data_IF_298758256205
#
_entry.id   IF_298758256205
#
_cell.length_a   1.000
_cell.length_b   1.000
_cell.length_c   1.000
_cell.angle_alpha   90.00
_cell.angle_beta   90.00
_cell.angle_gamma   90.00
#
_symmetry.space_group_name_H-M   'P 1'
#
loop_
_entity.id
_entity.type
_entity.pdbx_description
1 polymer ?
#
# COMPACT_ATOMS: atom_id res chain seq x y z
N UNK A 1 27.66 27.72 52.37
CA UNK A 1 26.94 26.16 52.21
C UNK A 1 25.56 26.38 51.82
N UNK A 2 26.03 26.07 50.31
CA UNK A 2 24.85 26.08 49.39
C UNK A 2 23.77 24.85 49.99
N UNK A 3 22.17 25.44 50.39
CA UNK A 3 21.41 24.99 50.30
C UNK A 3 20.76 24.59 49.17
N UNK A 4 21.65 22.72 48.96
CA UNK A 4 21.13 21.93 47.99
C UNK A 4 19.54 21.72 47.68
N UNK A 5 19.62 21.44 48.81
CA UNK A 5 17.30 20.86 48.84
C UNK A 5 16.58 21.77 48.24
N UNK A 6 17.13 23.54 48.42
CA UNK A 6 16.60 24.85 47.86
C UNK A 6 17.13 24.97 46.27
N UNK A 7 18.29 24.14 46.16
CA UNK A 7 18.58 24.34 44.25
C UNK A 7 18.54 23.29 43.60
N UNK A 8 18.08 22.20 44.01
CA UNK A 8 17.29 21.01 43.58
C UNK A 8 15.70 21.47 43.37
N UNK A 9 15.07 21.84 44.40
CA UNK A 9 13.90 22.15 44.28
C UNK A 9 13.37 23.24 43.32
N UNK A 10 14.48 23.83 42.65
CA UNK A 10 14.32 25.19 41.80
C UNK A 10 14.52 24.65 40.53
N UNK A 11 15.76 23.66 40.20
CA UNK A 11 15.70 23.17 38.20
C UNK A 11 14.78 22.12 38.38
N UNK A 12 14.11 21.84 39.63
CA UNK A 12 12.77 20.62 39.18
C UNK A 12 11.30 21.76 38.66
N UNK A 13 11.24 22.48 39.67
CA UNK A 13 10.12 23.46 39.84
C UNK A 13 10.35 24.39 37.95
N UNK A 14 11.36 25.13 37.66
CA UNK A 14 12.07 25.71 36.10
C UNK A 14 11.68 24.32 35.16
N UNK A 15 12.11 23.30 35.39
CA UNK A 15 12.10 22.01 34.46
C UNK A 15 11.31 21.78 33.86
N UNK A 16 10.22 21.23 35.17
CA UNK A 16 8.65 21.27 34.97
C UNK A 16 8.09 22.62 33.77
N UNK A 17 7.98 23.89 33.92
CA UNK A 17 7.27 24.85 33.45
C UNK A 17 8.08 24.77 31.76
N UNK A 18 8.98 24.83 31.87
CA UNK A 18 9.88 24.49 30.25
C UNK A 18 9.09 23.08 29.16
N UNK A 19 9.29 22.12 30.11
CA UNK A 19 8.82 21.10 29.56
C UNK A 19 7.27 21.10 28.90
N UNK A 20 6.37 21.57 29.89
CA UNK A 20 4.55 21.70 29.69
C UNK A 20 4.85 22.88 28.84
N UNK A 21 5.49 24.10 28.63
CA UNK A 21 5.33 25.05 28.16
C UNK A 21 5.50 24.60 26.79
N UNK A 22 6.92 23.61 26.45
CA UNK A 22 7.60 22.48 25.05
C UNK A 22 6.24 21.46 24.36
N UNK A 23 5.61 20.94 25.07
CA UNK A 23 4.55 20.40 24.82
C UNK A 23 3.07 20.57 24.56
N UNK A 24 2.75 21.87 25.24
CA UNK A 24 1.77 22.93 24.84
C UNK A 24 2.20 23.41 23.95
N UNK A 25 2.80 23.82 23.31
CA UNK A 25 3.39 24.12 21.92
C UNK A 25 3.11 23.41 20.62
N UNK A 26 4.28 22.48 20.95
CA UNK A 26 4.50 21.32 20.08
C UNK A 26 2.59 20.41 19.79
N UNK A 27 2.25 20.25 20.71
CA UNK A 27 0.71 19.95 21.06
C UNK A 27 -0.16 20.83 20.24
N UNK A 28 -0.20 22.06 20.37
CA UNK A 28 -0.77 23.12 19.20
C UNK A 28 -0.39 22.86 17.85
N UNK A 29 0.73 22.61 17.50
CA UNK A 29 1.43 22.54 16.12
C UNK A 29 0.57 21.67 16.03
N UNK A 30 0.79 20.32 16.18
CA UNK A 30 0.37 18.81 16.11
C UNK A 30 -0.93 19.11 15.49
N UNK A 31 -1.75 19.61 16.42
CA UNK A 31 -3.63 19.99 16.23
C UNK A 31 -3.40 20.77 14.88
N UNK A 32 -2.82 22.40 14.87
CA UNK A 32 -2.57 22.85 13.35
C UNK A 32 -2.33 22.25 12.40
N UNK A 33 -1.15 21.13 12.70
CA UNK A 33 -0.90 20.46 11.39
C UNK A 33 -1.98 18.86 10.92
N UNK A 34 -2.92 18.80 12.09
CA UNK A 34 -3.73 17.77 12.09
C UNK A 34 -5.13 18.57 11.31
N UNK A 35 -5.45 19.67 11.82
CA UNK A 35 -6.37 20.46 11.23
C UNK A 35 -5.71 21.39 10.14
N UNK A 36 -4.61 21.53 9.81
CA UNK A 36 -4.00 22.08 8.36
C UNK A 36 -3.85 20.42 7.53
N UNK A 37 -3.48 19.75 8.12
CA UNK A 37 -4.03 18.21 6.86
C UNK A 37 -5.57 18.06 6.63
N UNK A 38 -6.50 18.52 7.92
CA UNK A 38 -7.88 18.29 7.39
C UNK A 38 -8.70 19.53 6.57
N UNK A 39 -7.91 20.87 6.94
CA UNK A 39 -8.35 21.75 6.24
C UNK A 39 -7.57 22.19 4.85
N UNK A 40 -6.35 21.91 4.74
CA UNK A 40 -5.80 21.29 3.50
C UNK A 40 -6.38 20.26 2.59
N UNK A 41 -6.97 19.07 3.67
CA UNK A 41 -8.07 18.20 2.85
C UNK A 41 -9.22 18.94 2.74
N UNK A 42 -9.52 19.68 3.51
CA UNK A 42 -11.04 20.58 3.45
C UNK A 42 -11.13 22.11 2.35
N UNK A 43 -9.83 22.57 2.34
CA UNK A 43 -9.75 23.32 1.05
C UNK A 43 -10.02 22.32 -0.36
N UNK A 44 -8.84 21.22 0.15
CA UNK A 44 -8.68 20.02 -1.04
C UNK A 44 -10.56 19.24 -1.44
N UNK A 45 -11.19 19.61 0.13
CA UNK A 45 -12.53 19.10 -0.17
C UNK A 45 -13.19 20.04 -0.37
N UNK A 46 -13.34 21.25 -0.10
CA UNK A 46 -14.25 22.49 -1.03
C UNK A 46 -13.97 22.41 -2.33
N UNK A 47 -12.79 22.43 -2.67
CA UNK A 47 -12.28 22.13 -4.15
C UNK A 47 -12.64 21.14 -4.47
N UNK A 48 -12.90 19.71 -3.77
CA UNK A 48 -13.53 18.16 -4.07
C UNK A 48 -15.01 18.20 -3.53
N UNK A 49 -15.33 19.16 -3.40
CA UNK A 49 -16.61 19.19 -2.92
C UNK A 49 -17.30 19.57 -4.20
N UNK A 50 -17.14 20.04 -5.57
CA UNK A 50 -16.70 20.41 -6.40
C UNK A 50 -17.02 19.71 -7.45
N UNK A 51 -16.00 18.69 -7.38
CA UNK A 51 -15.56 17.41 -8.68
C UNK A 51 -16.92 16.08 -8.23
N UNK A 52 -18.18 16.56 -7.79
CA UNK A 52 -19.00 15.62 -8.26
C UNK A 52 -18.72 15.02 -9.42
N UNK A 53 -18.33 13.54 -9.57
CA UNK A 53 -18.81 12.75 -10.64
C UNK A 53 -18.02 13.57 -12.21
N UNK A 54 -17.32 13.38 -12.76
CA UNK A 54 -16.72 13.29 -14.61
C UNK A 54 -15.89 12.64 -14.25
N UNK A 55 -15.24 11.82 -15.34
CA UNK A 55 -14.15 11.71 -15.52
C UNK A 55 -13.70 12.50 -16.22
N UNK A 56 -13.09 13.16 -15.94
CA UNK A 56 -11.96 14.29 -16.94
C UNK A 56 -10.73 13.79 -16.56
N UNK A 57 -9.83 13.40 -17.08
CA UNK A 57 -8.28 13.31 -16.70
C UNK A 57 -7.50 14.05 -15.88
N UNK A 58 -7.12 13.17 -15.11
CA UNK A 58 -5.63 14.18 -13.81
C UNK A 58 -4.77 14.59 -15.01
N UNK A 59 -4.72 15.35 -15.86
CA UNK A 59 -3.42 15.88 -16.47
C UNK A 59 -2.61 16.37 -15.97
N UNK A 60 -1.44 15.63 -16.34
CA UNK A 60 -0.20 16.59 -16.01
C UNK A 60 0.51 17.31 -14.45
N UNK A 61 0.19 16.79 -13.53
CA UNK A 61 1.13 17.15 -12.28
C UNK A 61 0.58 17.09 -10.80
N UNK A 62 -0.40 15.84 -10.88
CA UNK A 62 -0.96 15.34 -9.78
C UNK A 62 0.31 13.91 -9.06
N UNK A 63 0.82 13.99 -7.96
CA UNK A 63 1.95 13.17 -7.80
C UNK A 63 1.31 11.35 -8.00
N UNK A 64 2.05 10.80 -8.84
CA UNK A 64 1.44 9.23 -9.41
C UNK A 64 1.24 8.63 -8.17
N UNK A 65 1.63 8.71 -7.12
CA UNK A 65 1.69 8.00 -5.52
C UNK A 65 0.07 7.57 -5.44
N UNK A 66 -0.49 9.17 -5.51
CA UNK A 66 -2.18 9.00 -4.97
C UNK A 66 -3.16 8.28 -6.39
N UNK A 67 -2.54 8.42 -7.41
CA UNK A 67 -3.17 7.38 -8.70
C UNK A 67 -3.42 6.00 -8.14
N UNK A 68 -2.21 5.47 -8.03
CA UNK A 68 -1.63 4.66 -7.72
C UNK A 68 -2.27 3.70 -6.65
N UNK A 69 -2.23 4.77 -5.30
CA UNK A 69 -2.82 4.40 -4.15
C UNK A 69 -4.68 3.95 -4.62
N UNK A 70 -5.25 4.45 -5.20
CA UNK A 70 -6.85 4.20 -5.99
C UNK A 70 -6.60 2.73 -6.76
N UNK A 71 -5.81 3.09 -7.16
CA UNK A 71 -5.60 1.31 -8.26
C UNK A 71 -5.71 0.39 -7.45
N UNK A 72 -4.51 0.29 -6.67
CA UNK A 72 -3.66 -0.69 -5.58
C UNK A 72 -4.40 -0.65 -4.24
N UNK A 73 -5.57 0.30 -4.18
CA UNK A 73 -6.15 0.33 -2.54
C UNK A 73 -5.07 -0.13 -1.49
N UNK A 74 -3.78 0.40 -1.93
CA UNK A 74 -3.26 0.14 -0.71
C UNK A 74 -2.03 1.24 -1.09
N UNK A 75 -1.56 1.62 0.11
CA UNK A 75 -0.27 2.81 0.17
C UNK A 75 0.83 2.38 -0.04
N UNK A 76 1.90 3.37 -0.78
CA UNK A 76 3.04 2.94 -1.00
C UNK A 76 3.71 2.38 1.01
N UNK A 77 3.61 3.46 1.68
CA UNK A 77 4.15 3.27 2.91
C UNK A 77 3.57 1.89 2.97
N UNK A 78 2.46 1.13 3.43
CA UNK A 78 1.38 0.14 3.65
C UNK A 78 2.46 -0.97 3.29
N UNK A 79 2.83 -1.33 1.88
CA UNK A 79 3.47 -2.06 0.90
C UNK A 79 4.79 -2.20 1.16
N UNK A 80 5.69 -1.24 2.30
CA UNK A 80 6.96 -0.58 2.29
C UNK A 80 6.82 -1.58 4.27
N UNK A 81 5.78 -1.51 4.83
CA UNK A 81 5.51 -2.13 6.04
C UNK A 81 5.21 -3.50 5.92
N UNK A 82 4.23 -4.04 4.97
CA UNK A 82 3.99 -5.56 4.68
C UNK A 82 5.23 -6.04 4.45
N UNK A 83 6.51 -5.45 3.59
CA UNK A 83 7.69 -6.51 3.25
C UNK A 83 8.70 -5.74 3.88
N UNK A 84 8.19 -4.93 5.02
CA UNK A 84 9.76 -4.87 5.94
C UNK A 84 10.73 -3.85 5.52
N UNK A 85 10.55 -3.35 4.80
CA UNK A 85 11.31 -2.61 3.91
C UNK A 85 11.48 -1.40 4.30
N UNK A 86 13.12 -0.91 4.09
CA UNK A 86 13.55 0.16 5.18
C UNK A 86 14.02 1.05 3.42
N UNK A 87 13.96 2.60 3.49
CA UNK A 87 15.03 2.98 2.47
C UNK A 87 16.46 2.70 2.58
N UNK A 88 17.12 2.35 1.04
CA UNK A 88 18.20 2.19 1.02
C UNK A 88 19.22 3.46 2.02
N UNK A 89 20.28 3.35 2.35
CA UNK A 89 21.35 4.00 2.54
C UNK A 89 21.86 5.71 1.77
N UNK A 90 21.58 4.73 0.42
CA UNK A 90 22.43 5.29 -0.47
C UNK A 90 21.33 6.33 -1.19
N UNK A 91 20.31 6.00 -0.74
CA UNK A 91 18.55 7.01 -1.16
C UNK A 91 18.74 8.01 -1.12
N UNK A 92 18.61 9.06 -2.08
CA UNK A 92 18.48 10.61 -2.06
C UNK A 92 17.70 10.98 -0.60
N UNK A 93 18.15 12.33 0.25
CA UNK A 93 17.10 12.87 1.44
C UNK A 93 15.81 12.90 0.86
N UNK A 94 14.88 11.94 1.97
CA UNK A 94 13.54 11.81 2.25
C UNK A 94 12.61 12.79 1.40
N UNK A 95 13.15 13.77 1.17
CA UNK A 95 12.52 14.80 0.72
C UNK A 95 12.25 14.94 -0.80
N UNK A 96 12.52 13.83 -1.35
CA UNK A 96 12.47 13.91 -2.93
C UNK A 96 11.36 12.22 -3.11
N UNK A 97 10.69 12.30 -3.93
CA UNK A 97 10.27 11.30 -4.52
C UNK A 97 11.17 10.46 -5.38
N UNK A 98 10.44 9.82 -5.85
CA UNK A 98 9.77 8.05 -5.17
C UNK A 98 10.48 7.92 -3.52
N UNK A 99 9.47 7.52 -2.53
CA UNK A 99 10.21 7.44 -1.09
C UNK A 99 11.26 6.48 -0.69
N UNK A 100 10.38 5.38 -2.07
CA UNK A 100 11.62 4.29 -2.32
C UNK A 100 12.20 4.12 -3.13
N UNK A 101 13.49 4.47 -3.53
CA UNK A 101 14.21 4.80 -4.77
C UNK A 101 14.62 3.20 -5.75
N UNK A 102 14.53 3.32 -6.86
CA UNK A 102 14.98 2.05 -7.79
C UNK A 102 16.68 2.56 -7.72
N UNK A 103 17.19 1.60 -6.72
CA UNK A 103 18.62 1.32 -6.57
C UNK A 103 19.06 -0.38 -6.88
N UNK A 104 19.85 -0.58 -7.49
CA UNK A 104 20.33 -2.10 -7.37
C UNK A 104 20.16 -2.31 -5.87
N UNK A 105 20.38 -1.97 -5.07
CA UNK A 105 20.26 -2.64 -3.44
C UNK A 105 18.74 -2.80 -3.16
N UNK A 106 18.45 -1.88 -3.11
CA UNK A 106 16.63 -1.61 -3.33
C UNK A 106 16.28 -3.15 -3.69
N UNK A 107 16.60 -3.29 -5.11
CA UNK A 107 15.84 -4.22 -5.99
C UNK A 107 16.03 -5.61 -5.31
N UNK A 108 17.48 -6.19 -5.05
CA UNK A 108 18.09 -6.87 -4.83
C UNK A 108 17.41 -7.38 -3.08
N UNK A 109 16.94 -6.16 -2.23
CA UNK A 109 16.61 -6.51 -1.03
C UNK A 109 14.92 -7.09 -0.99
N UNK A 110 14.26 -6.11 -1.99
CA UNK A 110 13.10 -6.29 -2.08
C UNK A 110 12.58 -7.96 -2.79
N UNK A 111 13.85 -8.56 -3.35
CA UNK A 111 13.50 -9.47 -4.20
C UNK A 111 13.59 -10.81 -3.60
N UNK A 112 14.28 -10.41 -2.54
CA UNK A 112 15.23 -11.75 -1.06
C UNK A 112 13.99 -11.77 -0.49
N UNK A 113 13.41 -10.54 0.22
CA UNK A 113 12.78 -10.07 1.30
C UNK A 113 10.87 -10.75 0.86
N UNK A 114 10.86 -10.21 -0.32
CA UNK A 114 9.67 -10.67 -0.91
C UNK A 114 9.64 -12.73 -1.22
N UNK A 115 10.72 -13.69 -1.80
CA UNK A 115 10.93 -14.98 -1.81
C UNK A 115 11.06 -15.28 -0.24
N UNK A 116 11.73 -15.06 0.66
CA UNK A 116 11.47 -15.14 1.99
C UNK A 116 9.85 -15.34 2.45
N UNK A 117 9.50 -14.21 2.80
CA UNK A 117 7.59 -13.86 3.39
C UNK A 117 7.19 -14.65 2.20
N UNK A 118 6.98 -15.15 0.83
CA UNK A 118 6.47 -15.76 0.45
C UNK A 118 6.21 -17.44 0.58
N UNK A 119 7.47 -17.65 0.74
CA UNK A 119 7.37 -19.16 0.85
C UNK A 119 7.55 -19.67 2.24
N UNK A 120 7.51 -18.71 3.27
CA UNK A 120 7.26 -18.36 5.23
C UNK A 120 5.68 -18.87 5.13
N UNK A 121 5.03 -18.05 4.15
CA UNK A 121 3.55 -18.11 4.31
C UNK A 121 2.76 -18.44 3.55
N UNK A 122 3.51 -19.72 2.51
CA UNK A 122 2.77 -20.66 1.54
C UNK A 122 1.42 -20.78 2.30
N UNK A 123 0.31 -21.17 1.72
CA UNK A 123 -1.05 -21.89 2.23
C UNK A 123 -0.52 -23.42 2.50
N UNK A 124 -0.94 -23.98 3.20
CA UNK A 124 -1.09 -25.51 3.50
C UNK A 124 -1.86 -25.80 2.10
N UNK A 125 -1.25 -27.33 2.10
CA UNK A 125 -1.89 -27.66 0.38
C UNK A 125 -3.19 -28.55 1.19
N UNK A 126 -4.03 -28.49 -0.02
CA UNK A 126 -5.46 -28.63 0.41
C UNK A 126 -5.72 -30.04 0.67
N UNK A 127 -6.02 -30.53 1.81
CA UNK A 127 -7.01 -32.03 2.14
C UNK A 127 -7.25 -32.36 1.58
N UNK A 128 -6.68 -33.20 0.07
CA UNK A 128 -7.26 -33.44 -0.92
C UNK A 128 -6.40 -33.55 -2.18
N UNK A 129 -5.81 -32.70 -2.09
CA UNK A 129 -4.44 -33.12 -3.25
C UNK A 129 -3.49 -33.61 -2.70
N UNK A 130 -4.18 -34.80 -1.83
CA UNK A 130 -2.78 -35.82 -1.14
C UNK A 130 -2.17 -36.67 -2.21
N UNK A 131 -1.75 -36.38 -3.15
CA UNK A 131 -0.41 -37.61 -3.49
C UNK A 131 0.71 -37.58 -2.63
N UNK A 132 0.35 -36.68 -1.18
CA UNK A 132 1.34 -37.06 0.09
C UNK A 132 1.09 -37.23 1.46
N UNK A 133 -0.75 -36.42 1.59
CA UNK A 133 -1.07 -36.81 2.68
C UNK A 133 -1.86 -38.32 3.07
N UNK A 134 -1.72 -39.43 1.91
CA UNK A 134 -2.39 -40.63 2.40
C UNK A 134 -1.53 -41.69 2.99
N UNK A 135 -0.07 -41.20 3.35
CA UNK A 135 0.96 -42.12 3.83
C UNK A 135 1.01 -41.64 5.26
N UNK A 136 0.98 -42.77 5.99
CA UNK A 136 1.59 -42.16 7.78
C UNK A 136 2.67 -41.46 7.75
N UNK A 137 3.28 -40.51 7.99
CA UNK A 137 4.80 -39.93 7.89
C UNK A 137 4.87 -39.76 8.96
N UNK A 138 5.41 -39.86 10.47
CA UNK A 138 6.14 -39.32 10.86
C UNK A 138 6.97 -38.62 10.52
N UNK A 139 7.18 -37.52 9.53
CA UNK A 139 8.53 -36.77 8.57
C UNK A 139 8.38 -35.75 9.93
N UNK A 140 9.29 -35.56 10.41
CA UNK A 140 10.08 -34.29 10.84
C UNK A 140 10.11 -33.06 9.26
N UNK A 141 9.40 -32.58 9.37
CA UNK A 141 10.14 -31.00 8.70
C UNK A 141 9.81 -30.84 7.28
N UNK A 142 8.92 -31.57 6.88
CA UNK A 142 7.90 -30.85 5.93
C UNK A 142 6.54 -30.30 5.44
N UNK A 143 6.57 -29.31 6.53
CA UNK A 143 5.01 -28.56 6.70
C UNK A 143 5.16 -27.64 5.68
N UNK A 144 4.07 -28.04 4.96
CA UNK A 144 3.42 -27.11 3.97
C UNK A 144 3.10 -25.46 4.65
N UNK A 145 3.44 -24.13 4.70
CA UNK A 145 3.85 -23.08 5.29
C UNK A 145 2.26 -23.10 6.36
N UNK A 146 2.62 -22.29 7.32
CA UNK A 146 1.10 -22.08 8.40
C UNK A 146 0.77 -20.99 8.05
N UNK A 147 1.10 -20.43 6.73
CA UNK A 147 0.26 -19.01 5.93
C UNK A 147 -1.27 -19.43 5.70
N UNK A 148 -1.58 -18.20 5.40
CA UNK A 148 -3.01 -18.37 4.68
C UNK A 148 -2.67 -17.28 3.12
N UNK A 149 -3.82 -17.69 2.31
CA UNK A 149 -4.00 -17.48 0.50
C UNK A 149 -3.83 -15.30 1.19
N UNK A 150 -4.59 -15.33 1.80
CA UNK A 150 -4.69 -13.79 2.42
C UNK A 150 -3.35 -13.12 2.45
N UNK A 151 -2.98 -13.73 3.47
CA UNK A 151 -1.42 -12.94 3.54
C UNK A 151 0.04 -13.21 2.66
N UNK A 152 -0.24 -14.17 1.34
CA UNK A 152 0.37 -14.48 0.23
C UNK A 152 -0.32 -12.63 -0.80
N UNK A 153 -1.36 -13.03 -0.99
CA UNK A 153 -1.99 -12.11 -1.98
C UNK A 153 -1.58 -10.63 -1.32
N UNK A 154 -1.63 -10.71 -0.02
CA UNK A 154 -0.76 -9.18 0.60
C UNK A 154 0.49 -9.01 0.05
N UNK A 155 1.63 -10.14 0.45
CA UNK A 155 2.58 -9.91 -0.45
C UNK A 155 2.93 -9.33 -1.89
N UNK A 156 2.83 -10.23 -2.26
CA UNK A 156 2.07 -10.16 -3.52
C UNK A 156 1.67 -8.68 -4.40
N UNK A 157 0.87 -7.80 -3.81
CA UNK A 157 -0.07 -7.12 -3.90
C UNK A 157 0.74 -6.27 -3.45
N UNK A 158 1.59 -5.96 -2.73
CA UNK A 158 2.82 -5.06 -1.51
C UNK A 158 3.71 -4.90 -2.77
N UNK A 159 4.48 -5.91 -3.18
CA UNK A 159 5.49 -5.84 -4.27
C UNK A 159 5.06 -5.14 -6.13
N UNK A 160 4.18 -5.42 -6.15
CA UNK A 160 3.30 -4.88 -7.63
C UNK A 160 3.28 -3.36 -7.36
N UNK A 161 2.37 -3.32 -6.28
CA UNK A 161 2.82 -1.41 -5.30
C UNK A 161 3.99 -1.00 -5.82
N UNK A 162 5.27 -1.47 -5.51
CA UNK A 162 6.05 -0.96 -4.93
C UNK A 162 7.34 -0.71 -6.92
N UNK A 163 6.72 -1.74 -7.44
CA UNK A 163 7.21 -1.72 -8.83
C UNK A 163 6.41 -1.12 -9.55
N UNK A 164 5.09 -0.72 -9.24
CA UNK A 164 4.32 0.65 -10.02
C UNK A 164 4.87 1.83 -9.46
N UNK A 165 5.08 2.13 -8.69
CA UNK A 165 5.73 2.82 -8.26
C UNK A 165 7.19 3.54 -8.75
N UNK A 166 7.79 2.86 -8.87
CA UNK A 166 9.61 3.24 -9.80
C UNK A 166 8.57 2.89 -11.16
N UNK A 167 8.35 2.41 -11.52
CA UNK A 167 7.65 2.50 -13.19
C UNK A 167 6.82 4.19 -13.20
N UNK A 168 6.20 4.92 -12.28
CA UNK A 168 5.96 5.56 -12.55
C UNK A 168 6.43 6.95 -12.46
N UNK A 169 7.94 6.69 -11.76
CA UNK A 169 8.97 7.47 -11.39
C UNK A 169 10.10 7.25 -12.73
N UNK A 170 10.11 6.20 -13.81
CA UNK A 170 11.04 6.27 -14.59
C UNK A 170 11.11 7.46 -15.60
N UNK A 171 12.22 7.23 -16.08
CA UNK A 171 12.37 8.47 -17.30
C UNK A 171 11.59 8.12 -18.40
N UNK A 172 10.46 8.35 -19.14
CA UNK A 172 9.93 7.93 -20.35
C UNK A 172 10.65 8.25 -21.50
N UNK A 173 12.29 7.84 -21.28
CA UNK A 173 12.81 7.78 -22.95
C UNK A 173 12.44 6.34 -23.53
N UNK A 174 11.07 6.60 -24.33
CA UNK A 174 10.94 5.37 -25.75
C UNK A 174 10.80 3.88 -25.13
N UNK A 175 9.56 3.58 -24.67
CA UNK A 175 9.29 2.71 -24.85
C UNK A 175 7.65 1.97 -24.42
N UNK A 176 6.73 1.46 -24.94
CA UNK A 176 6.04 0.93 -24.52
C UNK A 176 4.57 0.85 -23.48
N UNK A 177 4.08 1.93 -23.53
CA UNK A 177 2.28 1.69 -24.52
C UNK A 177 1.88 0.23 -24.13
N UNK A 178 2.08 -0.50 -22.90
CA UNK A 178 1.13 -1.27 -22.60
C UNK A 178 0.93 -1.48 -20.99
N UNK A 179 -0.35 -1.44 -20.50
CA UNK A 179 -2.07 -2.04 -21.18
C UNK A 179 -2.55 -0.96 -20.11
N UNK A 180 -3.72 -0.34 -20.95
CA UNK A 180 -5.19 -0.92 -20.62
C UNK A 180 -6.20 -0.08 -21.17
N UNK A 181 -6.23 0.09 -22.66
CA UNK A 181 -7.95 0.90 -23.74
C UNK A 181 -7.63 0.19 -24.36
N UNK A 182 -8.38 -0.73 -25.41
CA UNK A 182 -9.94 -1.25 -25.04
C UNK A 182 -10.06 -2.86 -25.84
N UNK A 183 -10.89 -3.50 -24.90
CA UNK A 183 -12.03 -4.04 -25.88
C UNK A 183 -13.43 -4.62 -24.94
N UNK A 184 -13.93 -3.38 -24.84
CA UNK A 184 -15.36 -3.70 -25.11
C UNK A 184 -15.92 -3.01 -26.37
N UNK A 185 -16.73 -4.28 -26.84
CA UNK A 185 -17.23 -4.21 -28.08
C UNK A 185 -17.88 -5.26 -28.28
N UNK A 186 -19.13 -5.11 -28.08
CA UNK A 186 -20.69 -5.65 -28.27
C UNK A 186 -20.30 -6.67 -29.31
N UNK A 187 -20.06 -7.67 -28.78
CA UNK A 187 -20.97 -9.04 -29.43
C UNK A 187 -22.76 -9.23 -29.61
N UNK A 188 -23.08 -8.79 -30.44
CA UNK A 188 -24.51 -8.17 -30.48
C UNK A 188 -25.09 -9.57 -31.86
N UNK A 189 -24.61 -10.67 -31.20
CA UNK A 189 -25.14 -11.77 -32.35
C UNK A 189 -26.68 -12.41 -31.92
N UNK A 190 -27.88 -11.56 -32.55
CA UNK A 190 -29.05 -11.86 -32.77
C UNK A 190 -29.47 -13.40 -33.49
N UNK A 191 -29.59 -14.16 -32.99
CA UNK A 191 -30.64 -15.30 -33.31
C UNK A 191 -31.52 -15.27 -32.32
N UNK A 192 -32.99 -15.09 -32.45
CA UNK A 192 -33.58 -16.27 -32.71
C UNK A 192 -34.68 -16.72 -34.18
N UNK A 193 -35.79 -17.23 -33.71
CA UNK A 193 -36.35 -18.27 -32.59
C UNK A 193 -36.58 -19.76 -33.05
N UNK A 194 -36.39 -20.26 -31.77
CA UNK A 194 -37.28 -21.87 -31.23
C UNK A 194 -38.09 -22.03 -30.49
N UNK A 195 -39.51 -21.65 -31.11
CA UNK A 195 -40.71 -21.76 -29.96
C UNK A 195 -41.32 -23.06 -30.25
N UNK A 196 -41.49 -23.81 -29.01
CA UNK A 196 -42.57 -24.87 -28.99
C UNK A 196 -43.91 -25.05 -29.49
N UNK A 197 -44.13 -25.95 -30.19
CA UNK A 197 -45.81 -25.68 -30.82
C UNK A 197 -47.09 -25.67 -29.65
N UNK A 198 -47.68 -25.08 -29.76
CA UNK A 198 -48.59 -25.00 -28.95
C UNK A 198 -50.41 -26.03 -28.82
N UNK A 199 -50.64 -26.32 -27.27
CA UNK A 199 -51.47 -27.97 -27.91
C UNK A 199 -52.85 -27.70 -28.57
N UNK A 200 -53.27 -28.88 -29.17
CA UNK A 200 -54.52 -28.92 -29.88
C UNK A 200 -55.52 -28.35 -28.78
N UNK A 201 -56.90 -27.10 -29.56
CA UNK A 201 -57.99 -26.33 -29.17
C UNK A 201 -58.85 -27.68 -28.75
N UNK A 202 -60.08 -27.57 -27.88
CA UNK A 202 -61.20 -27.97 -28.07
C UNK A 202 -62.02 -26.43 -27.58
#
# INVERSE_FOLDING_TARGET
MSNLPRIIGQIIFNGSIILGRAFAEAGKQAIRNARSGEAAAAATASTHQSSSSDGRAAAAGGDPSHALTRLHRMTLQEALLILNLKAPADAPPRSLPPLFPRTESSQANLAKVYEHLFKTNAPPAPKGSSAAAAAGSKATGASGGQGSFYVQSKIVRARERIEAEWEAYAPKDSSSSSSTTAESSSESQSTPPSQPPPPPSQ
#
